data_IF_915253908538
#
_entry.id   IF_915253908538
#
_cell.length_a   1.000
_cell.length_b   1.000
_cell.length_c   1.000
_cell.angle_alpha   90.00
_cell.angle_beta   90.00
_cell.angle_gamma   90.00
#
_symmetry.space_group_name_H-M   'P 1'
#
loop_
_entity.id
_entity.type
_entity.pdbx_description
1 polymer ?
#
# COMPACT_ATOMS: atom_id res chain seq x y z
N UNK A 1 8.83 66.04 8.80
CA UNK A 1 8.52 67.38 10.21
C UNK A 1 8.88 66.50 11.42
N UNK A 2 9.83 67.03 11.96
CA UNK A 2 10.37 66.56 13.22
C UNK A 2 9.55 66.20 14.30
N UNK A 3 8.31 66.08 14.15
CA UNK A 3 7.17 66.22 14.84
C UNK A 3 6.05 65.00 15.33
N UNK A 4 6.07 64.10 14.16
CA UNK A 4 6.04 62.51 14.03
C UNK A 4 6.90 61.67 14.60
N UNK A 5 6.54 61.24 15.60
CA UNK A 5 7.12 60.08 16.60
C UNK A 5 6.88 58.72 15.67
N UNK A 6 7.79 57.97 15.84
CA UNK A 6 7.86 56.21 15.60
C UNK A 6 6.55 55.72 16.51
N UNK A 7 5.56 55.73 15.51
CA UNK A 7 5.01 54.67 16.19
C UNK A 7 5.27 53.22 16.61
N UNK A 8 6.06 53.17 17.71
CA UNK A 8 5.91 51.03 17.64
C UNK A 8 4.86 50.74 17.72
N UNK A 9 4.57 49.46 17.14
CA UNK A 9 3.20 48.89 17.26
C UNK A 9 3.19 47.62 18.26
N UNK A 10 3.04 47.76 19.37
CA UNK A 10 2.71 46.99 20.21
C UNK A 10 2.26 45.44 19.65
N UNK A 11 3.08 44.94 19.86
CA UNK A 11 2.65 42.90 19.39
C UNK A 11 1.90 42.92 20.34
N UNK A 12 0.75 42.71 19.72
CA UNK A 12 -0.63 42.11 19.81
C UNK A 12 0.36 40.61 20.08
N UNK A 13 0.31 40.42 20.55
CA UNK A 13 0.35 38.55 20.79
C UNK A 13 -1.15 38.20 20.32
N UNK A 14 -1.71 38.17 20.19
CA UNK A 14 -2.51 37.37 19.83
C UNK A 14 -2.40 35.82 20.04
N UNK A 15 -2.84 35.57 20.70
CA UNK A 15 -2.47 34.11 20.60
C UNK A 15 -3.44 33.12 20.20
N UNK A 16 -2.24 32.73 19.01
CA UNK A 16 -2.80 31.98 17.83
C UNK A 16 -3.47 30.79 18.82
N UNK A 17 -4.78 30.42 18.64
CA UNK A 17 -5.66 29.10 18.64
C UNK A 17 -3.94 27.90 18.26
N UNK A 18 -3.74 27.55 19.18
CA UNK A 18 -3.05 26.72 19.23
C UNK A 18 -2.41 26.08 18.02
N UNK A 19 -1.57 25.56 17.56
CA UNK A 19 -0.78 25.19 16.17
C UNK A 19 -1.55 24.06 15.58
N UNK A 20 -2.45 24.12 15.00
CA UNK A 20 -3.35 22.91 14.29
C UNK A 20 -2.52 22.29 14.18
N UNK A 21 -2.79 20.68 15.22
CA UNK A 21 -2.06 19.02 15.12
C UNK A 21 -2.46 18.79 13.33
N UNK A 22 -1.98 19.25 12.39
CA UNK A 22 -2.44 18.79 11.10
C UNK A 22 -1.27 17.63 10.65
N UNK A 23 -1.50 16.47 10.43
CA UNK A 23 -0.28 15.76 9.48
C UNK A 23 -0.31 16.30 7.92
N UNK A 24 0.55 16.14 7.76
CA UNK A 24 0.89 16.69 6.01
C UNK A 24 0.67 15.58 5.07
N UNK A 25 0.52 15.24 4.19
CA UNK A 25 0.60 13.99 3.00
C UNK A 25 1.76 14.75 2.06
N UNK A 26 2.83 13.41 1.95
CA UNK A 26 4.03 13.78 0.91
C UNK A 26 3.55 13.04 0.20
N UNK A 27 3.93 13.44 -1.19
CA UNK A 27 4.01 12.46 -2.52
C UNK A 27 5.25 12.49 -3.19
N UNK A 28 5.99 11.43 -2.86
CA UNK A 28 7.17 10.92 -3.29
C UNK A 28 7.56 10.78 -4.48
N UNK A 29 8.26 11.38 -5.67
CA UNK A 29 8.17 11.11 -7.31
C UNK A 29 9.47 11.30 -7.25
N UNK A 30 10.30 9.74 -7.95
CA UNK A 30 11.62 9.69 -8.24
C UNK A 30 12.11 8.96 -9.54
N UNK A 31 13.15 9.53 -9.93
CA UNK A 31 13.53 8.59 -11.48
C UNK A 31 13.82 6.92 -10.86
N UNK A 32 13.35 6.44 -12.30
CA UNK A 32 14.18 4.83 -12.46
C UNK A 32 15.45 4.82 -12.41
N UNK A 33 16.05 4.26 -11.00
CA UNK A 33 17.24 3.76 -10.24
C UNK A 33 17.88 5.33 -9.40
N UNK A 34 16.98 6.10 -8.95
CA UNK A 34 17.15 7.15 -7.75
C UNK A 34 16.42 6.57 -6.64
N UNK A 35 16.98 7.06 -5.40
CA UNK A 35 17.04 6.69 -4.23
C UNK A 35 16.15 7.64 -4.01
N UNK A 36 14.89 7.82 -2.54
CA UNK A 36 14.11 9.42 -2.32
C UNK A 36 15.10 10.13 -1.42
N UNK A 37 16.37 9.54 -1.12
CA UNK A 37 17.58 10.29 -0.46
C UNK A 37 16.58 10.57 0.78
N UNK A 38 15.85 9.86 1.80
CA UNK A 38 16.04 10.06 3.24
C UNK A 38 16.20 8.40 3.73
N UNK A 39 16.48 8.20 5.23
CA UNK A 39 16.50 7.13 5.91
C UNK A 39 15.24 7.11 6.86
N UNK A 40 14.66 6.22 7.50
CA UNK A 40 13.35 5.88 8.39
C UNK A 40 13.80 5.02 9.47
N UNK A 41 13.73 5.45 10.86
CA UNK A 41 14.10 5.20 11.82
C UNK A 41 13.55 4.96 13.08
N UNK A 42 13.13 4.01 13.63
CA UNK A 42 12.44 3.94 15.11
C UNK A 42 12.51 4.15 16.08
N UNK A 43 11.20 5.32 16.29
CA UNK A 43 11.71 5.92 17.70
C UNK A 43 10.56 6.07 18.93
N UNK A 44 10.85 5.27 19.96
CA UNK A 44 9.44 5.11 20.83
C UNK A 44 8.33 4.35 19.50
N UNK A 45 7.23 4.88 19.77
CA UNK A 45 5.96 4.06 18.96
C UNK A 45 5.48 4.80 17.59
N UNK A 46 6.60 5.29 17.05
CA UNK A 46 6.47 6.31 15.46
C UNK A 46 7.88 6.04 14.53
N UNK A 47 7.67 5.85 13.61
CA UNK A 47 9.06 6.17 12.66
C UNK A 47 9.46 7.86 12.56
N UNK A 48 10.36 8.29 12.09
CA UNK A 48 10.85 9.29 12.36
C UNK A 48 12.26 9.03 10.82
N UNK A 49 11.53 10.52 10.04
CA UNK A 49 12.61 10.86 9.33
C UNK A 49 13.83 11.55 9.11
N UNK A 50 14.98 10.76 8.86
CA UNK A 50 16.54 11.09 9.53
C UNK A 50 17.38 11.05 7.68
N UNK A 51 18.53 11.88 8.17
CA UNK A 51 19.49 11.94 7.23
C UNK A 51 18.72 12.36 5.51
N UNK A 52 18.21 13.38 5.58
CA UNK A 52 17.38 13.79 4.52
C UNK A 52 18.29 14.08 3.25
N UNK A 53 18.84 13.85 2.57
CA UNK A 53 19.80 14.17 1.51
C UNK A 53 18.91 15.64 0.68
N UNK A 54 20.26 16.47 0.93
CA UNK A 54 20.01 17.81 -0.07
C UNK A 54 19.28 17.54 -1.45
N UNK A 55 18.75 18.50 -1.67
CA UNK A 55 18.01 18.06 -3.43
C UNK A 55 17.57 16.64 -3.56
N UNK A 56 17.13 15.95 -2.78
CA UNK A 56 16.38 14.55 -3.14
C UNK A 56 14.97 14.63 -3.25
N UNK A 57 14.38 13.80 -4.06
CA UNK A 57 13.04 13.40 -4.22
C UNK A 57 12.24 13.81 -2.60
N UNK A 58 12.63 13.29 -1.68
CA UNK A 58 12.13 13.21 -0.33
C UNK A 58 11.87 14.99 0.21
N UNK A 59 12.97 15.56 0.24
CA UNK A 59 13.06 16.84 0.32
C UNK A 59 11.92 17.81 -0.43
N UNK A 60 12.39 17.88 -1.96
CA UNK A 60 11.12 18.26 -2.78
C UNK A 60 10.00 18.11 -2.43
N UNK A 61 9.87 16.53 -1.82
CA UNK A 61 8.04 16.21 -1.70
C UNK A 61 7.61 16.61 -0.43
N UNK A 62 8.23 17.76 0.10
CA UNK A 62 8.40 18.51 1.56
C UNK A 62 8.61 17.20 2.90
N UNK A 63 9.13 16.21 3.00
CA UNK A 63 9.53 15.69 3.73
C UNK A 63 10.76 16.38 4.51
N UNK A 64 10.87 16.25 5.71
CA UNK A 64 11.75 17.26 6.55
C UNK A 64 12.12 16.19 7.79
N UNK A 65 13.79 16.91 8.15
CA UNK A 65 14.54 15.86 9.07
C UNK A 65 13.25 15.80 10.30
N UNK A 66 13.28 14.95 11.39
CA UNK A 66 13.17 14.39 12.44
C UNK A 66 11.00 14.85 12.43
N UNK A 67 10.71 14.22 10.65
CA UNK A 67 8.95 14.56 10.52
C UNK A 67 8.69 13.06 11.18
N UNK A 68 7.64 12.56 11.70
CA UNK A 68 7.10 11.60 12.45
C UNK A 68 6.07 11.15 11.58
N UNK A 69 6.34 9.60 11.36
CA UNK A 69 6.05 9.28 10.50
C UNK A 69 4.67 8.61 10.84
N UNK A 70 3.02 8.91 10.30
CA UNK A 70 1.78 8.01 10.74
C UNK A 70 1.52 7.10 9.90
N UNK A 71 1.65 7.34 8.40
CA UNK A 71 1.02 6.11 7.47
C UNK A 71 2.01 6.32 6.18
N UNK A 72 2.25 4.96 5.92
CA UNK A 72 2.90 4.90 4.66
C UNK A 72 2.09 4.43 3.26
N UNK A 73 1.87 4.51 2.40
CA UNK A 73 0.78 4.47 1.36
C UNK A 73 -0.60 3.94 1.55
N UNK A 74 -0.89 4.96 2.71
CA UNK A 74 -2.35 4.30 3.14
C UNK A 74 -2.69 3.77 4.47
N UNK A 75 -1.51 2.81 4.27
CA UNK A 75 -1.36 1.94 5.80
C UNK A 75 -0.69 3.29 7.09
N UNK A 76 -1.40 2.59 8.11
CA UNK A 76 -1.10 3.44 9.48
C UNK A 76 -0.15 2.45 10.24
N UNK A 77 1.39 3.45 10.18
CA UNK A 77 2.32 2.74 10.87
C UNK A 77 3.27 2.92 12.40
N UNK A 78 1.90 3.81 13.01
CA UNK A 78 2.73 3.84 14.54
C UNK A 78 2.30 2.79 15.00
N UNK A 79 2.97 2.54 15.55
CA UNK A 79 3.22 1.27 16.89
C UNK A 79 3.86 -0.24 16.43
N UNK A 80 4.01 -0.08 15.00
CA UNK A 80 4.14 -1.00 13.82
C UNK A 80 5.62 -1.57 14.31
N UNK A 81 6.11 -2.95 14.08
CA UNK A 81 7.41 -3.43 13.74
C UNK A 81 7.96 -3.01 12.42
N UNK A 82 9.32 -3.10 12.36
CA UNK A 82 10.51 -2.51 11.74
C UNK A 82 10.15 -3.42 10.44
N UNK A 83 10.12 -4.81 10.63
CA UNK A 83 9.70 -5.96 9.35
C UNK A 83 8.07 -5.53 9.00
N UNK A 84 7.43 -5.08 9.54
CA UNK A 84 6.17 -5.16 8.88
C UNK A 84 5.70 -3.04 7.82
N UNK A 85 6.85 -2.65 8.28
CA UNK A 85 7.00 -1.53 7.77
C UNK A 85 8.02 -1.64 6.20
N UNK A 86 8.59 -2.67 6.43
CA UNK A 86 9.57 -2.64 5.29
C UNK A 86 9.23 -3.16 3.72
N UNK A 87 7.89 -3.77 3.58
CA UNK A 87 7.48 -3.73 2.67
C UNK A 87 6.63 -2.83 1.73
N UNK A 88 6.15 -1.35 2.84
CA UNK A 88 5.88 -0.53 2.35
C UNK A 88 5.88 0.42 2.08
N UNK A 89 7.64 1.06 2.58
CA UNK A 89 8.42 1.42 2.55
C UNK A 89 9.19 1.86 1.38
N UNK A 90 8.90 1.12 0.10
CA UNK A 90 8.98 1.49 -1.06
C UNK A 90 8.05 2.43 -1.88
N UNK A 91 6.88 2.98 -0.51
CA UNK A 91 5.74 3.77 -1.27
C UNK A 91 6.34 5.55 -1.84
N UNK A 92 5.31 5.95 -2.37
CA UNK A 92 5.29 7.16 -2.89
C UNK A 92 4.45 7.42 -1.93
N UNK A 93 4.37 7.81 -0.79
CA UNK A 93 2.96 8.43 -0.10
C UNK A 93 3.37 8.39 1.23
N UNK A 94 3.87 9.23 2.07
CA UNK A 94 4.02 9.14 3.24
C UNK A 94 3.10 10.28 3.67
N UNK A 95 2.18 10.28 4.79
CA UNK A 95 1.57 11.05 6.12
C UNK A 95 2.98 11.34 7.41
N UNK A 96 3.07 12.45 7.44
CA UNK A 96 3.45 12.66 8.66
C UNK A 96 3.16 13.74 9.28
N UNK A 97 4.07 14.43 10.31
CA UNK A 97 3.66 15.21 11.34
C UNK A 97 4.91 15.80 11.31
N UNK A 98 5.14 17.19 12.16
CA UNK A 98 6.27 17.76 12.88
C UNK A 98 6.73 16.95 14.23
N UNK A 99 8.07 17.14 14.28
CA UNK A 99 8.41 16.56 15.66
C UNK A 99 7.00 17.21 17.06
N UNK A 100 7.22 18.35 16.76
CA UNK A 100 6.40 19.39 17.96
C UNK A 100 5.00 18.73 17.76
N UNK A 101 4.10 18.80 16.80
CA UNK A 101 2.68 18.72 16.84
C UNK A 101 2.81 17.52 17.12
N UNK A 102 3.39 16.55 17.21
CA UNK A 102 3.30 15.31 17.18
C UNK A 102 3.89 15.18 18.59
N UNK A 103 4.29 15.09 19.12
CA UNK A 103 5.14 15.41 21.03
C UNK A 103 3.67 15.81 21.73
N UNK A 104 3.03 17.15 20.65
CA UNK A 104 1.89 17.45 21.65
C UNK A 104 0.81 16.78 21.20
N UNK A 105 0.51 16.31 19.96
CA UNK A 105 -0.49 15.15 20.27
C UNK A 105 -0.64 14.36 21.19
N UNK A 106 0.42 13.27 21.26
CA UNK A 106 0.91 12.37 22.30
C UNK A 106 0.55 12.83 23.81
N UNK A 107 0.94 14.05 23.88
CA UNK A 107 1.07 14.35 25.35
C UNK A 107 -0.69 15.25 25.86
N UNK A 108 -1.36 15.33 25.01
CA UNK A 108 -2.81 15.70 25.42
C UNK A 108 -3.73 14.26 24.92
N UNK A 109 -3.37 13.29 24.85
CA UNK A 109 -4.10 11.81 24.63
C UNK A 109 -4.48 11.75 23.02
N UNK A 110 -4.19 12.59 22.44
CA UNK A 110 -4.76 12.25 20.64
C UNK A 110 -5.04 11.07 20.53
N UNK A 111 -5.94 10.14 19.69
CA UNK A 111 -5.80 9.60 18.81
C UNK A 111 -5.15 9.30 17.60
N UNK A 112 -3.68 9.16 17.09
CA UNK A 112 -3.14 9.28 15.64
C UNK A 112 -3.70 8.84 15.22
N UNK A 113 -4.61 7.80 15.20
CA UNK A 113 -4.83 6.81 14.05
C UNK A 113 -6.22 7.55 13.79
N UNK A 114 -6.63 8.25 14.81
CA UNK A 114 -8.10 8.97 14.18
C UNK A 114 -7.56 10.40 13.50
N UNK A 115 -6.68 10.84 14.00
CA UNK A 115 -6.47 11.83 13.80
C UNK A 115 -5.85 12.08 11.90
N UNK A 116 -5.24 10.54 11.70
CA UNK A 116 -4.61 10.29 10.45
C UNK A 116 -6.09 10.01 9.21
N UNK A 117 -6.62 9.59 10.02
CA UNK A 117 -8.32 9.10 9.07
C UNK A 117 -8.88 10.08 8.91
N UNK A 118 -8.90 11.35 10.03
CA UNK A 118 -9.71 12.61 9.46
C UNK A 118 -9.23 13.29 8.68
N UNK A 119 -7.73 13.25 8.25
CA UNK A 119 -7.24 14.16 6.95
C UNK A 119 -7.40 13.55 5.87
N UNK A 120 -8.69 12.06 5.87
CA UNK A 120 -9.22 12.07 4.20
C UNK A 120 -10.59 12.04 4.60
N UNK A 121 -11.04 12.18 5.43
CA UNK A 121 -12.52 13.11 5.47
C UNK A 121 -13.43 11.77 6.08
N UNK A 122 -14.83 12.38 6.61
CA UNK A 122 -15.33 11.89 7.23
C UNK A 122 -16.11 10.73 6.39
N UNK A 123 -16.14 10.32 5.20
CA UNK A 123 -16.46 8.98 4.92
C UNK A 123 -15.29 8.48 3.14
N UNK A 124 -14.14 8.78 3.53
CA UNK A 124 -13.19 8.14 2.30
C UNK A 124 -12.99 6.33 2.40
N UNK A 125 -13.46 6.07 1.60
CA UNK A 125 -12.68 4.87 1.07
C UNK A 125 -11.39 4.82 -0.29
N UNK A 126 -10.77 3.35 -0.08
CA UNK A 126 -9.32 3.43 -0.97
C UNK A 126 -10.83 2.92 -2.86
N UNK A 127 -10.53 3.49 -3.81
CA UNK A 127 -10.95 2.98 -5.03
C UNK A 127 -10.75 1.12 -5.08
N UNK A 128 -12.15 0.57 -6.19
CA UNK A 128 -12.13 -0.70 -5.97
C UNK A 128 -11.57 -1.05 -7.00
N UNK A 129 -10.86 -2.33 -7.07
CA UNK A 129 -10.52 -2.51 -8.39
C UNK A 129 -11.32 -3.97 -8.83
N UNK A 130 -12.27 -4.33 -9.51
CA UNK A 130 -13.51 -5.24 -9.33
C UNK A 130 -13.16 -6.41 -10.52
N UNK A 131 -13.07 -7.17 -10.32
CA UNK A 131 -13.36 -8.35 -11.43
C UNK A 131 -14.66 -9.25 -11.47
N UNK A 132 -15.16 -8.89 -12.41
CA UNK A 132 -16.77 -9.18 -12.69
C UNK A 132 -17.46 -10.52 -13.55
N UNK A 133 -17.06 -11.04 -13.11
CA UNK A 133 -18.01 -12.45 -13.78
C UNK A 133 -19.03 -12.10 -14.35
N UNK A 134 -19.15 -12.15 -15.94
CA UNK A 134 -20.87 -12.28 -16.51
C UNK A 134 -21.85 -13.20 -16.53
N UNK A 135 -22.90 -13.30 -15.54
CA UNK A 135 -24.14 -13.89 -15.52
C UNK A 135 -24.49 -14.18 -16.74
N UNK A 136 -24.96 -15.30 -17.34
CA UNK A 136 -25.38 -15.85 -18.18
C UNK A 136 -26.58 -15.54 -18.74
N UNK A 137 -27.57 -14.76 -17.51
CA UNK A 137 -28.80 -14.48 -17.47
C UNK A 137 -29.13 -12.92 -17.36
N UNK A 138 -28.23 -12.21 -16.61
CA UNK A 138 -27.57 -11.10 -15.98
C UNK A 138 -26.81 -10.17 -16.49
N UNK A 139 -26.08 -10.15 -17.38
CA UNK A 139 -24.79 -10.31 -18.26
C UNK A 139 -23.87 -9.62 -16.36
N UNK A 140 -23.75 -8.52 -16.30
CA UNK A 140 -22.88 -7.56 -15.72
C UNK A 140 -23.34 -7.57 -14.06
N UNK A 141 -24.29 -7.33 -14.14
CA UNK A 141 -25.20 -6.93 -13.04
C UNK A 141 -25.20 -5.22 -12.77
N UNK A 142 -24.93 -4.47 -14.10
CA UNK A 142 -24.61 -3.25 -14.26
C UNK A 142 -24.99 -2.74 -14.88
N UNK A 143 -25.05 -1.07 -15.06
CA UNK A 143 -25.09 -0.21 -15.89
C UNK A 143 -24.82 1.03 -16.10
N UNK A 144 -23.95 1.66 -17.12
CA UNK A 144 -23.39 2.87 -16.57
C UNK A 144 -23.83 4.16 -17.50
N UNK A 145 -23.93 5.15 -16.75
CA UNK A 145 -24.82 6.45 -17.54
C UNK A 145 -23.50 7.53 -17.50
N UNK A 146 -23.87 8.34 -17.96
CA UNK A 146 -23.32 9.34 -17.93
C UNK A 146 -23.57 10.58 -16.88
N UNK A 147 -22.28 11.31 -16.26
CA UNK A 147 -22.42 12.29 -15.25
C UNK A 147 -23.08 13.45 -15.85
N UNK A 148 -24.34 14.12 -15.57
CA UNK A 148 -24.62 15.86 -16.40
C UNK A 148 -23.67 16.32 -16.21
N UNK A 149 -23.43 17.03 -17.62
CA UNK A 149 -22.51 18.25 -17.77
C UNK A 149 -21.07 17.87 -17.81
N UNK A 150 -20.42 16.56 -17.48
CA UNK A 150 -18.84 16.09 -17.45
C UNK A 150 -19.14 15.04 -18.59
N UNK A 151 -18.10 15.77 -19.13
CA UNK A 151 -17.23 14.85 -20.20
C UNK A 151 -16.59 13.99 -19.73
N UNK A 152 -17.20 12.79 -20.68
CA UNK A 152 -16.10 11.49 -20.42
C UNK A 152 -16.48 10.76 -18.87
N UNK A 153 -17.15 11.42 -17.89
CA UNK A 153 -17.52 10.78 -16.76
C UNK A 153 -18.68 10.07 -16.46
N UNK A 154 -18.66 8.68 -16.10
CA UNK A 154 -19.65 7.93 -15.75
C UNK A 154 -19.77 7.63 -14.31
N UNK A 155 -21.39 7.26 -14.15
CA UNK A 155 -21.60 5.95 -13.21
C UNK A 155 -21.89 4.92 -13.39
N UNK A 156 -21.79 4.44 -12.41
CA UNK A 156 -22.67 2.66 -12.39
C UNK A 156 -23.81 3.06 -11.32
N UNK A 157 -24.89 2.11 -11.95
CA UNK A 157 -26.18 1.56 -11.45
C UNK A 157 -26.03 0.31 -11.11
N UNK A 158 -26.12 -0.62 -10.32
CA UNK A 158 -25.95 -1.87 -10.01
C UNK A 158 -27.74 -2.33 -9.75
N UNK A 159 -27.61 -3.60 -10.38
CA UNK A 159 -28.63 -4.63 -9.63
C UNK A 159 -28.35 -5.30 -8.57
N UNK A 160 -29.24 -5.08 -7.27
CA UNK A 160 -28.78 -5.71 -6.03
C UNK A 160 -28.74 -7.44 -6.32
N UNK A 161 -27.88 -7.89 -5.71
CA UNK A 161 -27.30 -9.32 -5.33
C UNK A 161 -26.61 -9.82 -6.79
N UNK A 162 -27.17 -8.65 -7.46
CA UNK A 162 -26.12 -9.17 -9.27
C UNK A 162 -24.73 -9.24 -9.25
N UNK A 163 -23.75 -9.76 -9.84
CA UNK A 163 -22.54 -9.84 -9.93
C UNK A 163 -21.75 -8.84 -9.74
N UNK A 164 -21.84 -7.24 -10.57
CA UNK A 164 -21.17 -6.37 -9.96
C UNK A 164 -21.20 -5.94 -8.51
N UNK A 165 -22.36 -6.24 -7.74
CA UNK A 165 -22.46 -5.60 -6.51
C UNK A 165 -21.51 -6.87 -5.63
N UNK A 166 -21.66 -8.06 -6.00
CA UNK A 166 -20.62 -9.28 -5.85
C UNK A 166 -19.50 -8.90 -6.07
N UNK A 167 -18.88 -8.83 -6.85
CA UNK A 167 -17.76 -8.45 -7.06
C UNK A 167 -17.18 -6.50 -6.22
N UNK A 168 -17.90 -5.91 -5.85
CA UNK A 168 -17.39 -4.68 -4.56
C UNK A 168 -17.70 -3.56 -5.12
N UNK A 169 -18.75 -3.53 -6.29
CA UNK A 169 -19.81 -2.88 -7.04
C UNK A 169 -20.45 -2.00 -6.44
N UNK A 170 -20.50 -0.81 -6.23
CA UNK A 170 -21.77 -0.33 -5.58
C UNK A 170 -23.00 0.70 -6.54
N UNK A 171 -24.04 1.18 -6.25
CA UNK A 171 -24.59 2.09 -7.50
C UNK A 171 -24.24 3.18 -6.77
N UNK A 172 -23.99 4.18 -7.53
CA UNK A 172 -23.23 5.64 -7.62
C UNK A 172 -22.09 5.75 -7.84
N UNK A 173 -21.20 4.61 -7.85
CA UNK A 173 -19.59 4.51 -7.90
C UNK A 173 -19.29 5.12 -8.99
N UNK A 174 -18.49 5.82 -8.85
CA UNK A 174 -17.89 6.72 -10.54
C UNK A 174 -17.01 5.95 -10.69
N UNK A 175 -17.09 5.31 -12.34
CA UNK A 175 -16.30 4.01 -13.12
C UNK A 175 -15.10 4.77 -13.75
N UNK A 176 -13.92 4.57 -13.14
CA UNK A 176 -12.84 5.33 -13.87
C UNK A 176 -11.68 4.59 -14.86
N UNK A 177 -12.05 3.07 -14.52
CA UNK A 177 -10.85 2.61 -15.51
C UNK A 177 -11.58 1.43 -15.47
N UNK A 178 -11.34 0.56 -16.92
CA UNK A 178 -12.00 -0.74 -18.08
C UNK A 178 -10.93 -1.34 -18.23
N UNK A 179 -10.51 -2.56 -17.96
CA UNK A 179 -9.50 -3.80 -18.78
C UNK A 179 -8.28 -2.88 -19.33
N UNK A 180 -7.96 -2.18 -18.68
CA UNK A 180 -6.19 -1.50 -19.33
C UNK A 180 -6.54 -0.22 -19.44
N UNK A 181 -7.98 0.46 -19.64
CA UNK A 181 -7.91 1.74 -20.12
C UNK A 181 -9.07 2.68 -19.46
N UNK A 182 -8.33 4.04 -19.36
CA UNK A 182 -9.16 4.89 -18.78
C UNK A 182 -10.29 5.65 -19.31
N UNK A 183 -11.09 5.66 -18.24
CA UNK A 183 -12.12 6.06 -18.53
C UNK A 183 -12.64 7.47 -19.41
N UNK A 184 -12.05 7.96 -18.43
CA UNK A 184 -11.69 9.65 -19.01
C UNK A 184 -11.16 10.12 -20.74
N UNK A 185 -11.01 8.63 -20.93
CA UNK A 185 -10.11 9.31 -22.16
C UNK A 185 -10.77 8.34 -23.45
N UNK A 186 -12.20 7.32 -23.15
CA UNK A 186 -13.37 7.11 -24.12
C UNK A 186 -14.74 7.43 -23.79
N UNK A 187 -15.18 7.59 -25.48
CA UNK A 187 -16.85 8.20 -25.35
C UNK A 187 -17.47 6.94 -25.16
N UNK A 188 -18.78 7.34 -24.19
CA UNK A 188 -19.58 6.66 -23.71
C UNK A 188 -19.97 5.09 -24.59
N UNK A 189 -20.11 5.45 -26.01
CA UNK A 189 -19.88 4.50 -27.00
C UNK A 189 -18.83 3.23 -26.87
N UNK A 190 -17.45 4.02 -26.66
CA UNK A 190 -16.73 2.94 -26.52
C UNK A 190 -16.44 1.98 -25.30
N UNK A 191 -17.10 2.99 -24.29
CA UNK A 191 -17.01 2.34 -22.79
C UNK A 191 -18.02 0.85 -22.83
N UNK A 192 -19.05 1.54 -23.70
CA UNK A 192 -20.30 0.52 -24.04
C UNK A 192 -19.75 -0.84 -24.61
N UNK A 193 -18.95 -0.47 -26.14
CA UNK A 193 -18.63 -1.69 -26.48
C UNK A 193 -17.37 -2.24 -25.67
N UNK A 194 -16.56 -1.53 -24.90
CA UNK A 194 -15.81 -2.60 -24.40
C UNK A 194 -16.06 -3.51 -23.27
N UNK A 195 -17.12 -3.12 -22.29
CA UNK A 195 -18.29 -3.63 -21.30
C UNK A 195 -19.30 -5.04 -22.43
N UNK A 196 -19.65 -4.42 -23.32
CA UNK A 196 -20.14 -5.58 -24.26
C UNK A 196 -19.29 -6.94 -25.39
N UNK A 197 -17.72 -6.25 -24.95
CA UNK A 197 -17.17 -7.01 -25.86
C UNK A 197 -17.38 -8.48 -25.32
N UNK A 198 -16.82 -9.53 -26.59
CA UNK A 198 -17.02 -10.86 -25.71
C UNK A 198 -15.80 -10.95 -24.99
N UNK A 199 -16.01 -12.11 -24.16
CA UNK A 199 -15.33 -12.33 -22.86
C UNK A 199 -16.33 -12.29 -21.83
N UNK A 200 -16.28 -13.32 -21.06
CA UNK A 200 -16.99 -13.72 -19.72
C UNK A 200 -16.45 -12.78 -18.56
N UNK A 201 -15.99 -12.02 -18.65
CA UNK A 201 -15.14 -11.03 -17.41
C UNK A 201 -14.81 -9.87 -18.21
N UNK A 202 -14.93 -8.95 -16.89
CA UNK A 202 -14.51 -7.39 -16.92
C UNK A 202 -13.84 -6.79 -15.86
N UNK A 203 -13.07 -6.38 -15.85
CA UNK A 203 -11.85 -5.58 -14.37
C UNK A 203 -11.97 -4.44 -14.52
N UNK A 204 -13.00 -3.64 -13.80
CA UNK A 204 -12.85 -2.15 -13.55
C UNK A 204 -12.24 -1.75 -12.43
N UNK A 205 -12.27 -0.45 -12.52
CA UNK A 205 -11.86 0.46 -11.42
C UNK A 205 -12.81 1.65 -11.11
N UNK A 206 -13.74 1.14 -9.82
CA UNK A 206 -14.50 2.21 -9.19
C UNK A 206 -13.99 2.99 -8.16
N UNK A 207 -15.15 4.20 -7.56
CA UNK A 207 -14.25 4.90 -6.62
C UNK A 207 -15.82 5.21 -6.05
N UNK A 208 -15.95 5.50 -5.02
CA UNK A 208 -17.06 6.31 -4.03
C UNK A 208 -17.29 7.74 -4.92
N UNK A 209 -18.35 8.79 -4.83
CA UNK A 209 -18.44 10.06 -5.61
C UNK A 209 -17.90 11.07 -4.39
N UNK A 210 -18.05 10.25 -3.05
CA UNK A 210 -17.46 11.44 -1.96
C UNK A 210 -15.98 11.75 -1.87
N UNK A 211 -15.72 10.09 -1.70
CA UNK A 211 -14.21 9.58 -1.97
C UNK A 211 -13.15 10.60 -3.39
N UNK A 212 -14.21 10.56 -4.47
CA UNK A 212 -13.48 11.09 -5.51
C UNK A 212 -13.05 12.05 -5.48
N UNK A 213 -13.91 13.03 -4.70
CA UNK A 213 -13.39 14.29 -4.43
C UNK A 213 -12.41 14.59 -3.39
N UNK A 214 -12.59 13.57 -2.32
CA UNK A 214 -11.46 13.89 -1.59
C UNK A 214 -9.74 13.14 -2.01
N UNK A 215 -9.94 12.20 -3.73
CA UNK A 215 -8.53 12.22 -3.84
C UNK A 215 -8.06 13.16 -5.05
N UNK A 216 -9.35 13.94 -5.68
CA UNK A 216 -8.76 14.59 -6.30
C UNK A 216 -8.42 16.47 -5.87
N UNK A 217 -8.95 16.50 -4.08
CA UNK A 217 -8.67 17.52 -3.49
C UNK A 217 -7.07 17.62 -2.99
N UNK A 218 -6.74 16.13 -2.83
CA UNK A 218 -5.45 16.26 -2.24
C UNK A 218 -4.47 15.48 -3.81
N UNK A 219 -4.83 16.24 -4.58
CA UNK A 219 -4.29 16.03 -6.06
C UNK A 219 -3.67 14.00 -5.97
N UNK A 220 -4.64 12.87 -5.48
CA UNK A 220 -3.99 11.63 -6.11
C UNK A 220 -4.65 11.23 -7.28
N UNK A 221 -4.26 10.48 -8.03
CA UNK A 221 -4.52 10.06 -9.10
C UNK A 221 -5.15 8.99 -8.56
N UNK A 222 -6.19 8.71 -9.24
CA UNK A 222 -7.17 7.31 -8.98
C UNK A 222 -6.48 5.90 -9.85
N UNK A 223 -5.65 5.17 -9.68
CA UNK A 223 -5.51 4.58 -10.84
C UNK A 223 -5.08 2.93 -9.76
N UNK A 224 -5.06 2.03 -10.19
CA UNK A 224 -5.10 0.23 -9.89
C UNK A 224 -4.19 0.06 -8.63
N UNK A 225 -2.90 0.59 -8.70
CA UNK A 225 -2.01 0.89 -7.80
C UNK A 225 -2.52 1.31 -6.42
N UNK A 226 -3.52 2.03 -6.16
CA UNK A 226 -3.97 2.51 -4.67
C UNK A 226 -5.54 1.63 -4.74
N UNK A 227 -5.83 1.11 -5.45
CA UNK A 227 -7.21 0.16 -5.41
C UNK A 227 -7.12 -0.93 -4.17
N UNK A 228 -8.23 -1.15 -3.83
CA UNK A 228 -8.18 -2.44 -2.96
C UNK A 228 -8.59 -3.37 -4.09
N UNK A 229 -8.27 -4.90 -3.62
CA UNK A 229 -8.48 -5.66 -4.54
C UNK A 229 -9.72 -6.45 -4.72
N UNK A 230 -11.07 -6.13 -5.55
CA UNK A 230 -11.64 -6.94 -4.95
C UNK A 230 -12.28 -8.04 -6.03
N UNK A 231 -12.71 -9.20 -5.72
CA UNK A 231 -12.82 -10.55 -6.54
C UNK A 231 -11.99 -10.76 -7.83
N UNK A 232 -10.53 -10.35 -7.75
CA UNK A 232 -9.82 -10.44 -8.59
C UNK A 232 -9.19 -12.06 -9.00
N UNK A 233 -9.71 -13.11 -9.96
CA UNK A 233 -9.54 -14.21 -10.13
C UNK A 233 -7.92 -14.79 -9.38
N UNK A 234 -7.21 -14.32 -9.61
CA UNK A 234 -5.89 -14.85 -9.20
C UNK A 234 -4.92 -14.13 -8.13
N UNK A 235 -4.35 -14.49 -7.48
CA UNK A 235 -3.57 -13.52 -6.50
C UNK A 235 -2.18 -14.21 -6.75
N UNK A 236 -0.87 -13.11 -6.15
CA UNK A 236 0.79 -13.52 -6.34
C UNK A 236 0.65 -13.82 -4.91
N UNK A 237 1.30 -15.48 -4.83
CA UNK A 237 1.50 -16.20 -3.15
C UNK A 237 2.71 -15.86 -2.98
N UNK A 238 3.37 -15.21 -1.54
CA UNK A 238 4.59 -15.15 -1.21
C UNK A 238 4.47 -15.91 -0.08
N UNK A 239 5.46 -17.22 -0.41
CA UNK A 239 6.15 -18.02 0.37
C UNK A 239 7.70 -17.74 1.15
N UNK A 240 7.16 -18.20 2.46
CA UNK A 240 8.47 -18.06 3.30
C UNK A 240 9.02 -19.42 3.24
N UNK A 241 10.38 -19.40 3.21
CA UNK A 241 11.05 -21.18 2.89
C UNK A 241 11.80 -20.64 4.10
N UNK A 242 12.44 -21.69 5.20
CA UNK A 242 13.44 -21.73 5.68
C UNK A 242 14.12 -23.12 5.28
N UNK A 243 15.50 -22.97 4.85
CA UNK A 243 16.39 -23.86 4.21
C UNK A 243 16.20 -25.53 5.03
N UNK A 244 16.24 -26.68 4.78
CA UNK A 244 15.77 -28.03 5.56
C UNK A 244 17.37 -28.11 5.15
N UNK A 245 18.14 -29.88 5.67
CA UNK A 245 19.13 -30.52 5.74
C UNK A 245 19.03 -30.64 4.40
N UNK A 246 18.31 -30.62 3.26
CA UNK A 246 18.67 -31.05 1.33
C UNK A 246 18.25 -29.49 0.83
N UNK A 247 18.32 -28.54 1.73
CA UNK A 247 17.95 -27.46 0.93
C UNK A 247 16.41 -26.70 1.15
N UNK A 248 15.89 -26.22 -0.18
CA UNK A 248 14.52 -25.48 -0.05
C UNK A 248 13.59 -26.82 -0.91
N UNK A 249 14.01 -27.75 -1.61
CA UNK A 249 13.37 -28.91 -2.15
C UNK A 249 12.08 -28.45 -3.25
N UNK A 250 12.78 -27.65 -4.09
CA UNK A 250 12.40 -26.95 -5.55
C UNK A 250 13.69 -27.18 -6.65
N UNK A 251 13.26 -27.00 -7.76
CA UNK A 251 14.38 -26.39 -8.48
C UNK A 251 13.70 -24.40 -9.49
N UNK A 252 14.88 -23.99 -9.34
CA UNK A 252 14.04 -22.77 -10.25
C UNK A 252 14.92 -22.54 -11.79
N UNK A 253 13.53 -23.27 -12.86
CA UNK A 253 14.08 -23.36 -14.18
C UNK A 253 14.08 -21.99 -14.72
N UNK A 254 14.77 -21.21 -15.87
CA UNK A 254 14.29 -20.63 -17.17
C UNK A 254 14.27 -21.33 -17.85
N UNK A 255 12.77 -20.64 -18.54
CA UNK A 255 11.82 -21.30 -19.58
C UNK A 255 11.18 -20.03 -20.47
N UNK A 256 11.25 -20.37 -21.81
CA UNK A 256 10.64 -19.47 -22.49
C UNK A 256 9.26 -19.93 -23.16
N UNK A 257 8.20 -18.53 -22.34
CA UNK A 257 7.05 -18.55 -22.76
C UNK A 257 6.75 -18.74 -24.17
N UNK A 258 6.00 -20.17 -24.45
CA UNK A 258 5.78 -20.48 -26.08
C UNK A 258 4.85 -18.56 -26.97
N UNK A 259 4.26 -17.93 -26.31
CA UNK A 259 3.61 -17.34 -26.91
C UNK A 259 4.23 -16.01 -27.42
N UNK A 260 5.26 -15.35 -26.42
CA UNK A 260 6.01 -13.70 -26.51
C UNK A 260 7.63 -14.45 -26.73
N UNK A 261 8.12 -15.85 -26.54
CA UNK A 261 9.55 -15.92 -26.09
C UNK A 261 10.08 -14.91 -25.03
N UNK A 262 9.78 -14.93 -24.19
CA UNK A 262 10.03 -14.21 -23.08
C UNK A 262 10.41 -14.83 -22.30
N UNK A 263 11.69 -15.05 -22.04
CA UNK A 263 12.39 -15.58 -20.89
C UNK A 263 11.70 -15.34 -19.54
N UNK A 264 11.06 -16.76 -18.98
CA UNK A 264 10.85 -16.35 -16.99
C UNK A 264 11.15 -17.23 -16.43
N UNK A 265 11.16 -17.00 -15.12
CA UNK A 265 11.42 -18.20 -13.90
C UNK A 265 10.53 -18.54 -13.63
N UNK A 266 10.66 -20.16 -13.68
CA UNK A 266 9.35 -21.33 -13.26
C UNK A 266 9.86 -21.70 -12.02
N UNK A 267 9.23 -22.23 -10.93
CA UNK A 267 9.17 -23.13 -10.27
C UNK A 267 8.84 -24.51 -10.32
N UNK A 268 9.58 -25.70 -10.31
CA UNK A 268 9.58 -27.01 -10.53
C UNK A 268 9.71 -27.90 -10.01
N UNK A 269 9.59 -28.56 -9.98
CA UNK A 269 10.35 -29.76 -9.43
C UNK A 269 9.98 -30.02 -7.73
N UNK A 270 9.12 -29.74 -7.33
CA UNK A 270 8.58 -29.37 -5.73
C UNK A 270 8.93 -31.03 -5.24
N UNK A 271 9.50 -31.09 -3.87
CA UNK A 271 9.94 -32.52 -3.53
C UNK A 271 8.82 -32.47 -2.33
N UNK A 272 8.59 -33.64 -2.67
CA UNK A 272 7.29 -33.71 -1.11
C UNK A 272 7.79 -34.31 0.36
N UNK A 273 7.41 -33.43 1.16
CA UNK A 273 7.53 -33.34 2.67
C UNK A 273 8.75 -31.66 2.59
N UNK A 274 9.18 -31.29 1.37
CA UNK A 274 10.24 -30.14 1.38
C UNK A 274 9.53 -28.80 2.25
N UNK A 275 10.05 -27.33 2.34
CA UNK A 275 10.45 -26.95 2.51
C UNK A 275 9.44 -25.81 1.89
N UNK A 276 9.23 -26.43 0.65
CA UNK A 276 9.02 -26.00 -0.60
C UNK A 276 7.35 -25.99 -0.58
N UNK A 277 7.08 -27.30 -0.18
CA UNK A 277 5.65 -27.77 -0.63
C UNK A 277 4.86 -27.57 0.97
N UNK A 278 5.71 -27.59 1.49
CA UNK A 278 5.09 -27.31 3.32
C UNK A 278 4.59 -25.22 3.10
N UNK A 279 5.47 -24.62 1.98
CA UNK A 279 5.12 -23.17 2.21
C UNK A 279 3.92 -23.26 1.04
N UNK A 280 3.74 -24.25 0.35
CA UNK A 280 2.95 -24.09 -0.81
C UNK A 280 3.38 -23.91 -1.96
N UNK A 281 4.32 -23.95 -2.31
CA UNK A 281 5.30 -24.29 -3.28
C UNK A 281 3.96 -25.35 -4.34
N UNK A 282 3.78 -23.94 -5.46
CA UNK A 282 3.35 -24.87 -6.92
C UNK A 282 3.93 -25.12 -7.55
N UNK A 283 3.88 -26.69 -8.45
CA UNK A 283 4.86 -26.76 -9.72
C UNK A 283 4.38 -25.97 -11.13
N UNK A 284 5.28 -25.67 -11.79
CA UNK A 284 4.41 -24.49 -12.26
C UNK A 284 4.32 -22.81 -12.45
N UNK A 285 4.42 -22.43 -11.20
CA UNK A 285 4.14 -21.19 -10.66
C UNK A 285 5.71 -20.62 -11.40
N UNK A 286 5.26 -19.12 -11.57
CA UNK A 286 6.04 -18.49 -12.26
C UNK A 286 6.22 -17.41 -11.03
N UNK A 287 8.02 -17.23 -10.50
CA UNK A 287 8.59 -16.29 -9.53
C UNK A 287 8.02 -14.57 -10.10
N UNK A 288 7.92 -14.44 -8.74
CA UNK A 288 7.97 -12.65 -9.65
C UNK A 288 8.49 -11.74 -8.54
N UNK A 289 9.01 -12.14 -7.29
CA UNK A 289 9.74 -11.06 -6.63
C UNK A 289 10.40 -12.55 -5.83
N UNK A 290 11.62 -12.22 -4.71
CA UNK A 290 12.64 -12.58 -4.01
C UNK A 290 12.89 -11.70 -2.89
N UNK A 291 12.55 -11.73 -1.92
CA UNK A 291 12.64 -10.75 -0.55
C UNK A 291 12.12 -9.51 -0.86
N UNK A 292 11.09 -10.00 -1.36
CA UNK A 292 10.14 -8.59 -1.71
C UNK A 292 10.81 -7.82 -2.81
N UNK A 293 11.27 -8.04 -3.38
CA UNK A 293 12.02 -7.28 -5.03
C UNK A 293 11.50 -7.85 -6.06
N UNK A 294 11.09 -7.00 -6.87
CA UNK A 294 10.58 -7.71 -8.41
C UNK A 294 12.50 -8.38 -9.07
N UNK A 295 11.94 -9.74 -10.01
CA UNK A 295 12.63 -10.20 -10.80
C UNK A 295 12.56 -10.09 -12.01
N UNK A 296 11.56 -9.20 -12.62
CA UNK A 296 11.30 -9.75 -13.94
C UNK A 296 12.90 -8.96 -15.17
N UNK A 297 13.11 -7.85 -14.41
CA UNK A 297 14.67 -7.10 -15.52
C UNK A 297 15.90 -7.77 -14.56
N UNK A 298 15.62 -8.98 -14.03
CA UNK A 298 16.71 -9.97 -13.50
C UNK A 298 17.65 -11.27 -14.54
N UNK A 299 18.45 -11.11 -14.87
CA UNK A 299 19.28 -12.52 -14.96
C UNK A 299 19.13 -13.67 -14.08
N UNK A 300 18.84 -15.22 -14.88
CA UNK A 300 18.53 -15.97 -13.99
C UNK A 300 19.79 -16.21 -12.91
N UNK A 301 21.01 -16.43 -13.41
CA UNK A 301 22.14 -16.58 -12.36
C UNK A 301 21.89 -15.28 -11.14
N UNK A 302 21.42 -14.15 -11.47
CA UNK A 302 21.49 -12.96 -10.37
C UNK A 302 20.52 -13.43 -9.35
N UNK A 303 19.40 -13.84 -10.32
CA UNK A 303 18.09 -14.45 -9.13
C UNK A 303 18.98 -15.74 -8.20
N UNK A 304 19.84 -17.01 -8.72
CA UNK A 304 19.97 -17.75 -7.86
C UNK A 304 21.03 -17.33 -6.96
N UNK A 305 21.71 -17.07 -7.26
CA UNK A 305 22.77 -15.47 -6.22
C UNK A 305 22.01 -15.23 -5.51
N UNK A 306 20.87 -14.31 -5.36
CA UNK A 306 20.20 -13.28 -4.29
C UNK A 306 19.46 -14.53 -4.03
N UNK A 307 18.73 -15.68 -4.33
CA UNK A 307 18.52 -16.58 -2.96
C UNK A 307 19.48 -17.47 -2.52
N UNK A 308 20.43 -17.89 -3.01
CA UNK A 308 21.39 -18.49 -2.19
C UNK A 308 22.47 -17.41 -0.97
N UNK A 309 22.58 -15.52 -1.60
CA UNK A 309 22.46 -14.95 -0.69
C UNK A 309 21.71 -15.09 0.51
N UNK A 310 20.80 -15.46 0.88
CA UNK A 310 19.56 -15.06 1.36
C UNK A 310 19.80 -15.96 2.62
N UNK A 311 20.59 -16.87 2.72
CA UNK A 311 21.13 -17.93 3.66
C UNK A 311 20.01 -18.91 4.03
N UNK A 312 19.49 -19.07 4.82
CA UNK A 312 18.97 -20.28 5.77
C UNK A 312 17.15 -19.68 5.42
N UNK A 313 17.37 -18.58 4.77
CA UNK A 313 15.22 -17.88 4.93
C UNK A 313 15.41 -16.93 3.72
N UNK A 314 14.40 -17.74 2.70
CA UNK A 314 13.94 -16.71 2.19
C UNK A 314 12.50 -16.57 1.28
N UNK A 315 12.01 -15.14 1.38
CA UNK A 315 10.43 -14.90 0.76
C UNK A 315 10.76 -15.29 -0.77
N UNK A 316 9.58 -16.18 -1.56
CA UNK A 316 9.25 -16.04 -2.52
C UNK A 316 7.90 -15.41 -2.94
N UNK A 317 7.97 -14.91 -4.11
CA UNK A 317 6.41 -14.36 -4.08
C UNK A 317 6.39 -15.57 -6.12
N UNK A 318 5.38 -15.89 -6.20
CA UNK A 318 5.12 -16.48 -6.94
C UNK A 318 3.91 -16.50 -7.39
N UNK A 319 3.43 -16.35 -9.09
CA UNK A 319 2.02 -16.64 -9.59
C UNK A 319 1.72 -17.60 -10.51
N UNK A 320 0.46 -17.99 -10.69
CA UNK A 320 0.16 -19.03 -11.69
C UNK A 320 0.19 -18.62 -13.42
N UNK A 321 0.77 -19.12 -13.96
CA UNK A 321 0.84 -18.93 -15.71
C UNK A 321 -0.94 -17.88 -16.07
N UNK A 322 -1.75 -18.43 -15.56
CA UNK A 322 -2.68 -17.97 -16.12
C UNK A 322 -2.99 -16.56 -15.36
N UNK A 323 -2.78 -16.47 -14.17
CA UNK A 323 -2.77 -15.48 -13.32
C UNK A 323 -1.71 -13.90 -14.08
N UNK A 324 -0.32 -14.67 -14.33
CA UNK A 324 0.91 -13.80 -15.21
C UNK A 324 -0.22 -12.95 -16.42
N UNK A 325 -0.80 -13.99 -17.42
CA UNK A 325 -1.56 -13.42 -18.00
C UNK A 325 -2.88 -12.51 -17.96
N UNK A 326 -3.79 -12.96 -17.37
CA UNK A 326 -4.61 -12.06 -17.08
C UNK A 326 -4.45 -10.37 -16.21
N UNK A 327 -3.50 -10.37 -15.37
CA UNK A 327 -2.59 -8.92 -15.33
C UNK A 327 -1.88 -8.50 -16.41
N UNK A 328 -1.16 -9.08 -17.26
CA UNK A 328 -0.75 -8.48 -18.56
C UNK A 328 -1.81 -8.23 -19.07
N UNK A 329 -2.73 -8.86 -19.50
CA UNK A 329 -3.93 -8.49 -20.39
C UNK A 329 -4.30 -6.71 -19.99
N UNK A 330 -4.75 -6.96 -18.48
CA UNK A 330 -4.61 -5.42 -17.64
C UNK A 330 -3.91 -4.60 -17.76
N UNK A 331 -2.63 -4.67 -18.06
CA UNK A 331 -1.33 -3.74 -18.13
C UNK A 331 -0.51 -3.13 -16.74
N UNK A 332 -1.20 -3.90 -15.67
CA UNK A 332 -0.85 -4.02 -14.06
C UNK A 332 -0.26 -5.28 -13.35
N UNK A 333 1.09 -4.76 -12.36
CA UNK A 333 1.58 -6.05 -12.18
C UNK A 333 0.87 -6.67 -11.16
N UNK A 334 1.40 -8.62 -10.79
CA UNK A 334 0.44 -8.98 -10.01
C UNK A 334 1.24 -8.44 -8.42
N UNK A 335 2.16 -7.88 -8.38
CA UNK A 335 2.57 -7.38 -7.18
C UNK A 335 1.88 -6.42 -6.87
N UNK A 336 1.30 -5.57 -6.98
CA UNK A 336 0.26 -4.71 -6.64
C UNK A 336 -0.40 -5.14 -5.62
N UNK A 337 -0.94 -6.49 -5.58
CA UNK A 337 -2.09 -6.84 -4.83
C UNK A 337 -1.37 -7.90 -3.94
N UNK A 338 -0.45 -8.26 -3.97
CA UNK A 338 0.55 -8.83 -3.12
C UNK A 338 -0.21 -8.60 -1.74
N UNK A 339 -0.86 -9.52 -1.20
CA UNK A 339 -1.23 -9.60 0.58
C UNK A 339 0.21 -9.73 1.12
N UNK A 340 0.60 -9.16 1.86
CA UNK A 340 1.28 -9.44 3.35
C UNK A 340 0.04 -9.74 3.92
N UNK A 341 0.52 -11.08 4.52
CA UNK A 341 -0.86 -12.12 4.98
C UNK A 341 -1.24 -11.08 6.77
N UNK A 342 -2.17 -9.97 6.74
CA UNK A 342 -2.98 -10.09 7.71
C UNK A 342 -3.87 -9.06 6.80
N UNK A 343 -5.07 -10.09 6.73
CA UNK A 343 -6.49 -8.86 6.30
C UNK A 343 -7.57 -9.69 5.92
N UNK A 344 -7.83 -10.98 6.65
CA UNK A 344 -9.03 -11.60 6.23
C UNK A 344 -10.14 -10.82 6.00
N UNK A 345 -10.54 -9.67 5.55
CA UNK A 345 -12.01 -8.99 5.81
C UNK A 345 -13.10 -9.75 4.80
N UNK A 346 -13.44 -11.20 5.83
CA UNK A 346 -14.74 -11.81 5.79
C UNK A 346 -15.05 -11.69 7.18
N UNK A 347 -16.52 -10.51 7.53
CA UNK A 347 -17.47 -11.07 8.17
C UNK A 347 -17.28 -10.36 9.60
N UNK A 348 -17.95 -9.35 10.11
CA UNK A 348 -18.62 -9.10 10.98
C UNK A 348 -19.29 -7.83 11.57
N UNK A 349 -20.35 -8.07 10.74
CA UNK A 349 -22.03 -7.40 11.28
C UNK A 349 -22.35 -8.49 11.86
N UNK A 350 -23.21 -7.74 12.76
CA UNK A 350 -23.73 -8.60 14.44
C UNK A 350 -22.70 -9.20 15.61
N UNK A 351 -22.34 -8.58 16.69
CA UNK A 351 -23.30 -8.59 17.94
C UNK A 351 -22.42 -7.76 18.72
N UNK A 352 -23.10 -6.79 18.96
CA UNK A 352 -23.32 -6.28 20.55
C UNK A 352 -24.22 -7.06 21.58
N UNK A 353 -23.60 -7.55 22.94
CA UNK A 353 -24.35 -7.06 23.94
C UNK A 353 -23.33 -6.70 25.38
N UNK A 354 -24.40 -5.43 25.79
CA UNK A 354 -23.81 -5.21 27.16
C UNK A 354 -23.20 -5.08 28.19
N UNK A 355 -23.01 -3.90 28.64
CA UNK A 355 -22.62 -2.98 29.68
C UNK A 355 -22.31 -4.10 30.83
N UNK A 356 -21.57 -4.49 31.80
CA UNK A 356 -21.68 -4.37 33.32
C UNK A 356 -20.37 -4.15 33.99
N UNK A 357 -20.98 -3.04 35.13
CA UNK A 357 -19.98 -2.05 36.00
C UNK A 357 -19.15 -3.36 36.87
N UNK A 358 -17.76 -2.47 37.04
CA UNK A 358 -17.10 -2.29 38.61
C UNK A 358 -16.69 -3.23 38.85
N UNK A 359 -15.30 -3.02 39.37
CA UNK A 359 -14.90 -2.78 41.03
C UNK A 359 -13.61 -2.96 40.98
N UNK A 360 -12.98 -1.46 41.50
CA UNK A 360 -11.54 -1.43 42.77
C UNK A 360 -10.53 -1.48 42.22
N UNK A 361 -9.82 -0.49 42.34
CA UNK A 361 -8.23 -0.28 42.78
C UNK A 361 -7.76 -1.17 44.18
N UNK A 362 -6.81 -1.53 43.81
CA UNK A 362 -5.84 -1.68 44.71
C UNK A 362 -3.72 -1.23 44.62
N UNK A 363 -3.68 -0.28 45.50
CA UNK A 363 -2.52 1.06 45.55
C UNK A 363 -0.99 -0.61 45.21
N UNK A 364 -0.21 0.18 45.55
CA UNK A 364 1.44 0.02 45.54
C UNK A 364 2.46 -0.50 44.75
N UNK A 365 3.85 -0.10 44.81
CA UNK A 365 5.09 -0.01 44.19
C UNK A 365 5.73 0.20 43.69
N UNK A 366 6.46 1.42 43.85
CA UNK A 366 7.26 1.94 43.30
C UNK A 366 8.57 1.22 43.34
N UNK A 367 8.80 1.32 42.29
CA UNK A 367 10.66 1.13 42.22
C UNK A 367 11.59 1.42 40.45
N UNK A 368 12.11 2.42 41.09
CA UNK A 368 12.88 3.20 39.98
C UNK A 368 13.54 2.10 39.18
N UNK A 369 14.09 2.13 37.77
CA UNK A 369 14.91 1.66 36.95
C UNK A 369 14.75 1.97 35.61
N UNK A 370 15.32 3.28 34.95
CA UNK A 370 14.52 3.69 33.80
C UNK A 370 16.21 3.53 33.36
N UNK A 371 16.02 2.47 32.68
CA UNK A 371 17.34 2.28 31.65
C UNK A 371 16.88 2.88 30.39
N UNK A 372 17.65 3.71 29.78
CA UNK A 372 17.18 4.79 28.50
C UNK A 372 17.74 3.47 27.39
N UNK A 373 16.12 2.86 26.67
CA UNK A 373 16.60 1.35 25.88
C UNK A 373 17.50 2.64 24.83
N UNK A 374 18.31 2.43 24.32
CA UNK A 374 18.72 2.90 23.04
C UNK A 374 17.78 3.02 21.95
N UNK A 375 17.82 3.64 20.89
CA UNK A 375 17.18 3.31 19.89
C UNK A 375 17.83 2.27 19.24
N UNK A 376 16.76 1.70 18.49
CA UNK A 376 16.82 0.90 17.84
C UNK A 376 17.34 1.48 16.27
N UNK A 377 18.72 1.73 15.75
CA UNK A 377 18.79 2.88 14.58
C UNK A 377 18.91 1.56 13.66
N UNK A 378 17.77 1.53 12.45
CA UNK A 378 18.32 0.60 11.76
C UNK A 378 17.85 1.56 10.38
N UNK A 379 18.95 1.99 9.95
CA UNK A 379 19.89 3.01 8.58
C UNK A 379 18.75 1.99 7.50
N UNK A 380 17.86 2.49 6.80
CA UNK A 380 17.37 2.27 5.81
C UNK A 380 17.58 3.43 4.56
N UNK A 381 18.85 2.93 3.44
CA UNK A 381 18.71 3.81 2.57
C UNK A 381 17.52 3.27 1.53
N UNK A 382 16.44 4.29 0.89
CA UNK A 382 15.64 3.50 0.10
C UNK A 382 16.41 4.31 -1.06
N UNK A 383 17.14 2.80 -1.67
CA UNK A 383 17.79 2.87 -3.09
C UNK A 383 17.46 1.91 -4.06
N UNK A 384 17.84 2.09 -5.09
CA UNK A 384 17.85 1.03 -6.34
C UNK A 384 18.45 -0.49 -5.91
N UNK A 385 19.74 -0.10 -5.03
CA UNK A 385 20.22 -1.50 -4.27
C UNK A 385 20.52 -0.70 -3.00
N UNK A 386 20.97 -2.08 -2.17
CA UNK A 386 21.26 -2.53 -0.63
C UNK A 386 19.71 -2.33 0.13
N UNK A 387 19.15 -3.18 0.81
CA UNK A 387 18.56 -3.11 2.14
C UNK A 387 20.13 -3.88 2.69
N UNK A 388 20.78 -3.10 3.27
CA UNK A 388 22.12 -3.31 4.22
C UNK A 388 21.59 -3.36 5.88
N UNK A 389 20.98 -4.22 6.93
CA UNK A 389 20.85 -3.97 8.26
C UNK A 389 22.42 -3.86 8.84
N UNK A 390 22.64 -2.43 8.87
CA UNK A 390 23.69 -2.32 9.43
C UNK A 390 23.47 -2.12 10.76
N UNK A 391 23.76 -3.03 12.16
CA UNK A 391 23.95 -2.88 13.20
C UNK A 391 25.35 -2.28 13.64
N UNK A 392 25.40 -0.94 14.30
CA UNK A 392 26.16 -0.82 14.75
C UNK A 392 25.83 -0.92 16.17
N UNK A 393 26.70 -2.17 16.64
CA UNK A 393 27.55 -2.58 17.85
C UNK A 393 28.01 -1.64 18.30
N UNK A 394 27.51 -0.83 19.37
CA UNK A 394 28.22 0.13 19.77
C UNK A 394 28.95 -0.81 21.46
N UNK A 395 31.22 -0.13 21.70
CA UNK A 395 31.50 -0.72 22.36
C UNK A 395 31.26 -0.17 23.51
#
# INVERSE_FOLDING_TARGET
NPKEGIDNPALVMTDDPGEIVVPRLCHLKRSEGQSFGFHLCKYSQAFEITDLDPWSPAEHSGLKDGDRVLEVNEEYVVNMDFNRVKPHISGHRILQMSPFSFFQAVSIGVDLKFLAEATKGDHWSRPRLCHIQKHPKHGLGMTVVSVDGQKNQYMVRTVIDGPAEKAGIFNGDRLIWINGLMVSTLRYSAVIKTLKKRGDSVTVLVIDSDSESCYIRRKMPIMPVVAQSCSLPHSAKTMNLVKGSDGYGFLLRQEKLACTQQKVHVLREVDMGSPAEGAGMEDGDLLLAVNGEPIESMEHEDIVRKIRQSGDKVSLTAISIPGRDFYRELGISPLLFHEDCSHRCINNWEEAPLRKQDRKEADSGFHSGYVPELPETVRIQVGPQCFTEVRQSAV
#
